data_IF_095707673930
#
_entry.id   IF_095707673930
#
_cell.length_a   1.000
_cell.length_b   1.000
_cell.length_c   1.000
_cell.angle_alpha   90.00
_cell.angle_beta   90.00
_cell.angle_gamma   90.00
#
_symmetry.space_group_name_H-M   'P 1'
#
loop_
_entity.id
_entity.type
_entity.pdbx_description
1 polymer ?
#
# COMPACT_ATOMS: atom_id res chain seq x y z
N UNK A 1 0.78 -14.70 14.54
CA UNK A 1 0.34 -13.61 14.52
C UNK A 1 -0.88 -13.26 13.89
N UNK A 2 -1.47 -13.53 12.53
CA UNK A 2 -2.60 -13.13 12.20
C UNK A 2 -3.78 -13.82 13.05
N UNK A 3 -3.77 -14.93 13.72
CA UNK A 3 -4.96 -15.31 14.61
C UNK A 3 -5.18 -14.41 16.03
N UNK A 4 -3.94 -13.96 16.16
CA UNK A 4 -4.24 -12.94 17.78
C UNK A 4 -4.51 -11.80 16.89
N UNK A 5 -3.94 -10.58 16.16
CA UNK A 5 -4.29 -9.61 15.42
C UNK A 5 -6.25 -9.82 15.72
N UNK A 6 -6.54 -10.94 14.56
CA UNK A 6 -7.95 -11.02 14.31
C UNK A 6 -8.80 -11.46 15.67
N UNK A 7 -8.25 -11.79 16.83
CA UNK A 7 -8.87 -11.39 18.43
C UNK A 7 -9.19 -9.85 18.55
N UNK A 8 -7.96 -9.44 18.40
CA UNK A 8 -8.08 -7.98 19.00
C UNK A 8 -8.51 -6.94 18.06
N UNK A 9 -8.57 -6.72 16.56
CA UNK A 9 -9.05 -6.44 15.03
C UNK A 9 -10.05 -6.55 14.77
N UNK A 10 -10.77 -5.86 13.89
CA UNK A 10 -12.01 -6.13 13.19
C UNK A 10 -11.38 -5.70 12.33
N UNK A 11 -11.55 -6.67 10.47
CA UNK A 11 -10.95 -5.79 9.29
C UNK A 11 -11.71 -5.30 8.85
N UNK A 12 -12.25 -4.27 8.13
CA UNK A 12 -13.25 -3.45 7.24
C UNK A 12 -12.67 -3.51 5.70
N UNK A 13 -13.28 -3.71 4.74
CA UNK A 13 -13.17 -3.01 2.87
C UNK A 13 -13.58 -2.03 2.85
N UNK A 14 -13.20 -0.87 2.35
CA UNK A 14 -13.72 0.31 1.70
C UNK A 14 -13.41 0.70 1.03
N UNK A 15 -13.93 2.20 0.26
CA UNK A 15 -13.66 2.77 -1.04
C UNK A 15 -13.18 4.65 -0.52
N UNK A 16 -13.05 4.81 0.67
CA UNK A 16 -13.09 5.95 0.74
C UNK A 16 -11.76 6.04 1.72
N UNK A 17 -11.61 7.78 2.21
CA UNK A 17 -10.21 7.84 2.15
C UNK A 17 -10.49 9.04 2.94
N UNK A 18 -10.33 8.82 4.58
CA UNK A 18 -10.76 9.77 5.36
C UNK A 18 -9.47 10.43 6.38
N UNK A 19 -10.10 11.51 7.39
CA UNK A 19 -8.75 12.29 8.15
C UNK A 19 -8.08 11.27 9.00
N UNK A 20 -8.83 10.15 9.23
CA UNK A 20 -7.94 9.21 10.25
C UNK A 20 -6.74 8.68 9.49
N UNK A 21 -7.13 7.99 7.93
CA UNK A 21 -5.96 8.10 6.94
C UNK A 21 -5.04 8.79 7.25
N UNK A 22 -5.33 10.06 6.96
CA UNK A 22 -4.57 11.48 6.80
C UNK A 22 -3.65 11.68 7.49
N UNK A 23 -3.97 11.46 8.83
CA UNK A 23 -3.89 11.73 10.38
C UNK A 23 -2.04 10.46 10.47
N UNK A 24 -2.71 9.31 9.89
CA UNK A 24 -1.74 8.14 9.88
C UNK A 24 -0.75 8.32 8.89
N UNK A 25 -1.11 8.69 7.75
CA UNK A 25 0.07 9.31 6.56
C UNK A 25 1.20 10.12 7.24
N UNK A 26 0.35 11.41 8.22
CA UNK A 26 0.88 12.49 8.36
C UNK A 26 2.21 11.82 9.48
N UNK A 27 1.65 11.00 10.93
CA UNK A 27 2.21 10.32 11.51
C UNK A 27 3.75 9.61 11.27
N UNK A 28 3.57 9.15 9.84
CA UNK A 28 4.80 7.85 9.00
C UNK A 28 5.23 8.96 8.52
N UNK A 29 5.28 10.55 7.82
CA UNK A 29 5.84 11.29 7.68
C UNK A 29 6.74 12.22 8.75
N UNK A 30 6.08 12.14 9.94
CA UNK A 30 6.88 12.93 11.26
C UNK A 30 8.41 11.64 11.23
N UNK A 31 8.27 10.41 11.29
CA UNK A 31 9.26 9.50 11.81
C UNK A 31 9.65 8.50 10.49
N UNK A 32 9.75 8.97 9.36
CA UNK A 32 10.37 8.56 8.17
C UNK A 32 10.43 9.74 7.29
N UNK A 33 11.90 10.12 7.09
CA UNK A 33 12.16 10.91 5.94
C UNK A 33 11.93 10.69 5.00
N UNK A 34 10.89 11.10 3.70
CA UNK A 34 11.04 10.49 2.51
C UNK A 34 11.17 11.76 1.27
N UNK A 35 11.50 11.46 0.24
CA UNK A 35 11.42 12.42 -0.63
C UNK A 35 10.44 13.11 -1.85
N UNK A 36 10.55 14.38 -1.66
CA UNK A 36 9.01 14.80 -2.18
C UNK A 36 8.39 14.57 -3.19
N UNK A 37 8.99 13.65 -3.94
CA UNK A 37 8.11 12.60 -4.88
C UNK A 37 7.52 11.74 -4.38
N UNK A 38 7.91 10.97 -3.57
CA UNK A 38 6.97 9.94 -2.52
C UNK A 38 6.04 10.85 -1.70
N UNK A 39 6.34 12.10 -0.94
CA UNK A 39 5.52 12.77 -0.17
C UNK A 39 4.39 13.15 -0.85
N UNK A 40 4.15 13.27 -2.41
CA UNK A 40 3.42 13.83 -3.15
C UNK A 40 2.61 12.35 -3.76
N UNK A 41 3.39 11.44 -4.01
CA UNK A 41 2.27 9.95 -3.78
C UNK A 41 1.25 9.73 -3.10
N UNK A 42 1.73 9.92 -1.75
CA UNK A 42 1.16 9.62 -0.35
C UNK A 42 -0.04 10.47 0.12
N UNK A 43 0.30 11.87 -0.23
CA UNK A 43 -1.07 12.98 0.33
C UNK A 43 -1.78 12.64 -1.09
N UNK A 44 -1.63 11.96 -1.87
CA UNK A 44 -2.86 11.83 -3.12
C UNK A 44 -3.27 10.48 -3.24
N UNK A 45 -2.98 9.66 -2.11
CA UNK A 45 -3.76 8.70 -2.26
C UNK A 45 -5.21 8.68 -2.53
N UNK A 46 -5.73 9.48 -1.25
CA UNK A 46 -7.45 10.12 -0.95
C UNK A 46 -8.20 10.53 -2.36
N UNK A 47 -7.54 11.42 -3.28
CA UNK A 47 -7.44 11.26 -4.95
C UNK A 47 -7.49 9.82 -5.64
N UNK A 48 -6.74 9.17 -5.80
CA UNK A 48 -6.45 8.35 -6.46
C UNK A 48 -7.77 6.66 -6.22
N UNK A 49 -8.51 7.22 -4.80
CA UNK A 49 -9.11 6.31 -4.77
C UNK A 49 -10.47 6.91 -5.43
N UNK A 50 -10.61 8.21 -5.12
CA UNK A 50 -11.45 8.50 -6.13
C UNK A 50 -11.59 8.55 -7.38
N UNK A 51 -10.89 8.47 -8.35
CA UNK A 51 -10.28 8.43 -9.86
C UNK A 51 -10.40 6.78 -10.03
N UNK A 52 -9.97 6.02 -8.81
CA UNK A 52 -10.50 4.07 -9.43
C UNK A 52 -11.27 3.57 -8.92
N UNK A 53 -11.98 2.64 -9.70
CA UNK A 53 -13.19 2.12 -9.64
C UNK A 53 -12.58 0.98 -8.65
N UNK A 54 -11.46 0.43 -8.84
CA UNK A 54 -10.94 -0.95 -8.60
C UNK A 54 -9.90 -1.33 -7.29
N UNK A 55 -9.69 0.30 -7.05
CA UNK A 55 -8.84 0.52 -5.50
C UNK A 55 -9.64 0.37 -4.12
N UNK A 56 -9.34 -0.68 -3.57
CA UNK A 56 -9.64 -0.76 -1.68
C UNK A 56 -8.49 -0.49 -0.90
N UNK A 57 -9.71 0.21 0.82
CA UNK A 57 -8.72 0.13 1.29
C UNK A 57 -9.06 -0.66 2.18
N UNK A 58 -8.26 -1.16 3.04
CA UNK A 58 -8.39 -2.33 4.27
C UNK A 58 -7.91 -1.75 5.42
N UNK A 59 -9.10 -1.75 6.07
CA UNK A 59 -8.92 -1.06 7.93
C UNK A 59 -8.51 -2.22 8.77
N UNK A 60 -7.44 -2.64 9.60
CA UNK A 60 -7.50 -3.05 10.91
C UNK A 60 -8.09 -2.02 12.36
N UNK A 61 -8.99 -2.28 12.72
CA UNK A 61 -9.88 -1.03 13.65
C UNK A 61 -9.92 -2.02 15.16
N UNK A 62 -9.96 -1.76 16.36
CA UNK A 62 -9.91 -1.74 17.31
C UNK A 62 -11.35 -2.52 18.12
N UNK A 63 -11.87 -2.63 19.17
CA UNK A 63 -13.59 -2.76 18.90
C UNK A 63 -13.76 -1.13 19.06
N UNK A 64 -13.21 -0.26 19.46
CA UNK A 64 -13.82 0.80 19.97
C UNK A 64 -13.74 2.18 18.99
N UNK A 65 -12.87 1.14 17.51
CA UNK A 65 -12.98 1.88 16.54
C UNK A 65 -11.96 2.73 15.98
N UNK A 66 -11.27 2.42 16.78
CA UNK A 66 -9.73 3.24 16.53
C UNK A 66 -9.07 2.72 15.54
N UNK A 67 -8.44 3.02 14.54
CA UNK A 67 -7.66 3.23 13.35
C UNK A 67 -6.45 2.38 13.53
N UNK A 68 -6.18 1.56 13.98
CA UNK A 68 -4.53 0.69 14.01
C UNK A 68 -3.71 0.91 12.57
N UNK A 69 -4.26 0.25 11.54
CA UNK A 69 -3.57 0.32 10.25
C UNK A 69 -4.21 0.31 9.14
N UNK A 70 -3.86 0.46 8.55
CA UNK A 70 -4.71 0.53 7.25
C UNK A 70 -3.64 0.07 5.72
N UNK A 71 -4.19 -0.49 5.01
CA UNK A 71 -3.81 -1.41 3.08
C UNK A 71 -4.45 -0.83 2.54
N UNK A 72 -3.64 -0.25 1.61
CA UNK A 72 -4.27 0.31 -0.06
C UNK A 72 -3.70 -0.77 -1.11
N UNK A 73 -4.96 -1.43 -1.76
CA UNK A 73 -4.67 -2.60 -2.64
C UNK A 73 -5.50 -2.50 -3.75
N UNK A 74 -4.93 -2.34 -5.26
CA UNK A 74 -5.61 -2.38 -6.48
C UNK A 74 -5.72 -3.66 -6.83
N UNK A 75 -7.08 -3.89 -7.68
CA UNK A 75 -7.92 -4.97 -7.61
C UNK A 75 -8.18 -4.93 -9.69
N UNK A 76 -7.82 -3.69 -10.24
CA UNK A 76 -8.36 -3.71 -11.66
C UNK A 76 -7.74 -4.77 -12.40
N UNK A 77 -5.74 -5.36 -12.31
CA UNK A 77 -5.42 -5.93 -13.38
C UNK A 77 -6.35 -7.33 -13.12
N UNK A 78 -5.80 -8.27 -14.57
CA UNK A 78 -6.56 -9.10 -14.64
C UNK A 78 -6.14 -10.53 -13.48
N UNK A 79 -4.72 -10.35 -14.15
CA UNK A 79 -4.23 -11.43 -13.26
C UNK A 79 -3.61 -11.27 -11.37
N UNK A 80 -3.34 -10.27 -11.40
CA UNK A 80 -2.55 -10.02 -9.71
C UNK A 80 -3.41 -8.90 -9.18
N UNK A 81 -3.74 -9.02 -7.85
CA UNK A 81 -3.36 -7.72 -6.73
C UNK A 81 -2.30 -7.02 -6.75
N UNK A 82 -2.15 -5.52 -6.46
CA UNK A 82 -1.24 -5.05 -6.02
C UNK A 82 -1.23 -4.21 -5.19
N UNK A 83 -0.63 -4.68 -3.84
CA UNK A 83 -0.57 -4.39 -2.48
C UNK A 83 0.27 -3.03 -2.52
N UNK A 84 -0.40 -2.01 -2.37
CA UNK A 84 0.57 -0.67 -3.20
C UNK A 84 1.07 0.24 -1.83
N UNK A 85 0.33 0.14 -0.50
CA UNK A 85 0.96 1.05 0.55
C UNK A 85 -0.05 0.43 1.49
N UNK A 86 1.08 0.61 2.57
CA UNK A 86 0.67 -0.21 4.06
C UNK A 86 1.07 0.98 5.11
N UNK A 87 0.05 0.99 5.66
CA UNK A 87 0.07 2.55 7.22
C UNK A 87 0.01 1.82 8.46
N UNK A 88 0.79 2.44 8.98
CA UNK A 88 0.25 2.11 10.68
C UNK A 88 0.30 3.03 11.76
N UNK A 89 -0.80 3.13 12.70
CA UNK A 89 -1.21 4.26 13.81
C UNK A 89 0.28 4.13 14.82
N UNK A 90 0.95 5.56 15.15
CA UNK A 90 2.05 5.37 16.24
C UNK A 90 1.54 5.41 17.47
N UNK A 91 -0.07 6.01 17.29
CA UNK A 91 -0.53 6.24 18.89
C UNK A 91 -1.52 4.66 19.10
N UNK A 92 -1.41 3.88 18.49
CA UNK A 92 -2.14 2.26 18.56
C UNK A 92 -1.62 1.59 17.80
N UNK A 93 -1.00 0.72 18.62
CA UNK A 93 -0.05 -0.52 18.21
C UNK A 93 -0.32 -2.27 18.68
N UNK A 94 -0.82 -2.44 17.39
CA UNK A 94 -1.15 -4.05 18.08
C UNK A 94 -0.28 -5.01 16.89
N UNK A 95 0.40 -5.65 17.76
CA UNK A 95 1.67 -6.77 16.78
C UNK A 95 0.47 -7.42 15.41
N UNK A 96 1.00 -7.48 14.41
CA UNK A 96 0.40 -8.28 13.40
C UNK A 96 -0.79 -8.07 12.90
N UNK A 97 -0.91 -6.63 13.02
CA UNK A 97 -1.90 -5.73 12.27
C UNK A 97 -1.63 -5.94 10.62
N UNK A 98 -0.66 -5.26 10.07
CA UNK A 98 -0.43 -4.93 8.81
C UNK A 98 -0.44 -6.91 8.37
N UNK A 99 -0.04 -7.91 9.05
CA UNK A 99 -0.24 -9.30 8.76
C UNK A 99 -0.97 -9.50 8.77
N UNK A 100 -2.54 -9.27 9.26
CA UNK A 100 -4.15 -9.68 9.16
C UNK A 100 -4.41 -9.06 7.74
N UNK A 101 -4.00 -7.63 7.98
CA UNK A 101 -4.55 -6.80 6.47
C UNK A 101 -3.90 -7.32 5.32
N UNK A 102 -2.68 -7.71 5.01
CA UNK A 102 -2.03 -8.44 4.07
C UNK A 102 -3.08 -9.95 3.95
N UNK A 103 -3.18 -10.65 4.84
CA UNK A 103 -4.22 -11.77 5.09
C UNK A 103 -4.91 -11.66 4.04
N UNK A 104 -6.05 -10.76 4.67
CA UNK A 104 -6.92 -10.51 4.31
C UNK A 104 -7.51 -9.80 2.70
N UNK A 105 -6.36 -8.83 2.23
CA UNK A 105 -6.44 -9.08 0.73
C UNK A 105 -5.99 -10.47 -0.03
N UNK A 106 -5.09 -11.04 0.38
CA UNK A 106 -5.15 -12.11 -0.04
C UNK A 106 -6.17 -13.22 -0.20
N UNK A 107 -6.95 -13.11 0.85
CA UNK A 107 -8.12 -14.25 0.56
C UNK A 107 -9.44 -13.36 -0.43
N UNK A 108 -9.75 -11.85 -0.63
CA UNK A 108 -10.31 -11.10 -1.50
C UNK A 108 -9.59 -11.45 -2.49
N UNK A 109 -8.17 -11.63 -2.85
CA UNK A 109 -6.98 -11.43 -4.31
C UNK A 109 -8.05 -13.60 -4.60
N UNK A 110 -7.77 -14.29 -3.83
CA UNK A 110 -8.56 -15.51 -4.27
C UNK A 110 -9.76 -15.59 -4.93
N UNK A 111 -10.77 -14.73 -3.78
CA UNK A 111 -11.93 -15.05 -4.22
C UNK A 111 -12.27 -14.11 -5.61
N UNK A 112 -11.47 -13.51 -6.04
CA UNK A 112 -11.94 -12.73 -7.55
C UNK A 112 -10.36 -13.59 -8.53
N UNK A 113 -9.97 -14.11 -8.02
CA UNK A 113 -9.25 -15.55 -8.85
C UNK A 113 -7.89 -14.84 -9.47
N UNK A 114 -7.65 -14.15 -8.51
CA UNK A 114 -6.19 -13.33 -9.20
C UNK A 114 -4.91 -14.49 -8.81
N UNK A 115 -4.48 -14.40 -9.85
CA UNK A 115 -3.09 -15.39 -9.68
C UNK A 115 -1.45 -15.01 -8.67
N UNK A 116 -1.66 -13.98 -8.66
CA UNK A 116 -0.38 -13.52 -8.35
C UNK A 116 -0.56 -12.24 -7.27
N UNK A 117 0.00 -12.14 -6.02
CA UNK A 117 0.02 -10.43 -5.49
C UNK A 117 1.36 -9.90 -5.84
N UNK A 118 1.61 -8.54 -6.77
CA UNK A 118 2.76 -7.94 -6.90
C UNK A 118 2.88 -6.94 -5.14
N UNK A 119 3.70 -7.30 -4.28
CA UNK A 119 3.69 -6.91 -3.45
C UNK A 119 5.04 -5.56 -3.57
N UNK A 120 4.67 -4.95 -4.60
CA UNK A 120 5.91 -3.47 -4.83
C UNK A 120 7.49 -3.62 -4.87
N UNK A 121 8.08 -3.00 -4.28
CA UNK A 121 9.64 -2.69 -4.38
C UNK A 121 9.82 -3.21 -2.97
N UNK A 122 11.14 -3.66 -2.66
CA UNK A 122 11.56 -4.06 -1.79
C UNK A 122 12.99 -3.17 -1.55
N UNK A 123 12.15 -1.90 -0.87
CA UNK A 123 12.86 -0.72 -0.51
C UNK A 123 14.17 -1.17 0.51
N UNK A 124 13.78 -1.05 1.77
CA UNK A 124 14.79 -1.14 2.65
C UNK A 124 14.54 -2.99 3.22
N UNK A 125 15.39 -2.90 4.11
CA UNK A 125 15.53 -4.42 5.17
C UNK A 125 14.11 -4.76 5.59
N UNK A 126 13.48 -4.44 6.16
CA UNK A 126 12.20 -4.83 7.22
C UNK A 126 11.24 -4.43 6.16
N UNK A 127 11.28 -3.68 5.08
CA UNK A 127 9.82 -4.15 4.07
C UNK A 127 10.35 -5.27 3.50
N UNK A 128 11.43 -5.42 3.00
CA UNK A 128 12.02 -7.16 2.08
C UNK A 128 11.71 -8.00 3.30
N UNK A 129 12.06 -7.55 4.24
CA UNK A 129 11.72 -9.20 5.42
C UNK A 129 10.27 -9.52 5.43
N UNK A 130 9.37 -8.36 5.75
CA UNK A 130 8.29 -8.53 5.70
C UNK A 130 7.83 -9.25 4.12
N UNK A 131 8.26 -8.89 2.91
CA UNK A 131 8.21 -9.78 1.94
C UNK A 131 8.23 -11.24 1.87
N UNK A 132 9.83 -11.18 1.71
CA UNK A 132 10.01 -12.55 2.37
C UNK A 132 8.87 -13.62 2.59
N UNK A 133 8.44 -13.22 4.55
CA UNK A 133 7.98 -13.77 5.34
C UNK A 133 6.48 -14.14 4.77
N UNK A 134 6.28 -13.27 3.49
CA UNK A 134 4.72 -13.69 3.02
C UNK A 134 5.24 -14.62 1.51
N UNK A 135 6.58 -15.10 1.68
CA UNK A 135 6.67 -16.19 0.33
C UNK A 135 7.07 -15.15 -0.69
N UNK A 136 7.22 -14.16 -0.80
CA UNK A 136 7.58 -12.95 -1.67
C UNK A 136 8.92 -13.23 -2.55
N UNK A 137 9.08 -13.23 -3.22
CA UNK A 137 9.84 -13.57 -4.11
C UNK A 137 10.43 -12.27 -5.25
N UNK A 138 11.62 -11.85 -5.62
CA UNK A 138 12.03 -11.01 -6.79
C UNK A 138 11.72 -11.78 -7.87
N UNK A 139 10.74 -10.76 -8.79
CA UNK A 139 10.33 -11.25 -10.05
C UNK A 139 11.06 -10.67 -11.17
N UNK A 140 11.14 -9.28 -10.54
CA UNK A 140 11.65 -8.44 -11.64
C UNK A 140 12.94 -7.56 -11.21
N UNK A 141 13.80 -7.11 -12.46
CA UNK A 141 14.63 -6.40 -11.55
C UNK A 141 14.01 -5.25 -11.88
N UNK A 142 14.59 -4.52 -10.71
CA UNK A 142 14.00 -3.03 -10.55
C UNK A 142 15.43 -2.18 -11.23
N UNK A 143 15.05 -0.90 -12.37
CA UNK A 143 16.27 -0.06 -12.74
C UNK A 143 15.56 1.30 -12.14
N UNK A 144 16.24 2.42 -11.97
CA UNK A 144 16.23 3.78 -11.46
C UNK A 144 16.66 4.58 -12.66
N UNK A 145 15.79 5.64 -12.87
CA UNK A 145 15.77 6.61 -14.33
C UNK A 145 15.84 8.07 -13.28
N UNK A 146 16.46 8.44 -13.40
CA UNK A 146 16.95 9.78 -13.41
C UNK A 146 16.56 11.10 -15.02
N UNK A 147 15.12 11.11 -15.38
CA UNK A 147 14.86 12.30 -16.47
C UNK A 147 15.16 13.29 -16.09
N UNK A 148 15.97 14.23 -16.43
CA UNK A 148 16.24 15.50 -16.59
C UNK A 148 15.39 16.25 -17.99
N UNK A 149 14.60 16.68 -18.22
CA UNK A 149 13.89 17.33 -19.38
C UNK A 149 15.00 18.51 -20.09
N UNK A 150 14.98 18.08 -21.26
CA UNK A 150 16.19 19.46 -21.98
C UNK A 150 14.57 20.39 -22.25
N UNK A 151 15.18 21.76 -22.05
CA UNK A 151 14.22 23.04 -22.02
C UNK A 151 13.43 23.22 -23.68
N UNK A 152 13.44 21.85 -24.40
CA UNK A 152 13.08 21.67 -25.73
C UNK A 152 12.24 20.08 -25.89
N UNK A 153 12.15 19.10 -24.56
CA UNK A 153 11.40 18.29 -24.92
C UNK A 153 10.55 18.08 -23.52
N UNK A 154 9.43 17.98 -24.09
CA UNK A 154 8.20 17.59 -23.18
C UNK A 154 7.85 15.77 -22.87
N UNK A 155 7.45 15.23 -21.84
CA UNK A 155 7.24 14.06 -21.45
C UNK A 155 6.86 13.22 -22.54
N UNK A 156 5.63 14.41 -23.47
CA UNK A 156 4.71 12.95 -24.64
C UNK A 156 6.20 12.66 -25.80
N UNK A 157 6.89 13.36 -25.58
CA UNK A 157 7.82 13.43 -27.21
C UNK A 157 9.45 12.08 -26.41
N UNK A 158 9.36 12.11 -25.35
CA UNK A 158 9.64 11.10 -24.26
C UNK A 158 9.11 9.78 -24.50
N UNK A 159 7.50 10.06 -24.00
CA UNK A 159 7.14 8.43 -24.01
C UNK A 159 6.67 7.97 -25.58
N UNK A 160 6.81 9.12 -26.82
CA UNK A 160 6.85 8.70 -28.15
C UNK A 160 8.07 7.61 -28.48
N UNK A 161 9.15 7.32 -28.20
CA UNK A 161 10.29 6.89 -27.91
C UNK A 161 10.26 5.88 -27.51
N UNK A 162 9.66 5.42 -26.45
CA UNK A 162 9.67 4.34 -25.54
C UNK A 162 9.07 3.07 -26.39
#
# INVERSE_FOLDING_TARGET
>A
MIHRAGRELSVGKKRTFGEEHTKIVEGFFKSHPVDEGTRTILERIGEYLKASTTVWVFEAREPNGGLVAFDVAEFGPKDYVFYMFNFRSEALYVPGASDLLLYEIMQQAKTERKRFANLGLGIDSGVSFFKKKWGGRVFLSYAFCLYYPSKKENVEALLRKL
#
